data_IF_465211299575
#
_entry.id   IF_465211299575
#
_cell.length_a   1.000
_cell.length_b   1.000
_cell.length_c   1.000
_cell.angle_alpha   90.00
_cell.angle_beta   90.00
_cell.angle_gamma   90.00
#
_symmetry.space_group_name_H-M   'P 1'
#
loop_
_entity.id
_entity.type
_entity.pdbx_description
1 polymer ?
#
# COMPACT_ATOMS: atom_id res chain seq x y z
N UNK A 1 11.83 -13.00 -27.53
CA UNK A 1 11.62 -12.51 -28.93
C UNK A 1 12.57 -11.28 -28.14
N UNK A 2 12.77 -10.28 -27.97
CA UNK A 2 13.13 -8.48 -27.85
C UNK A 2 14.85 -8.59 -27.97
N UNK A 3 15.63 -10.03 -27.14
CA UNK A 3 16.96 -9.98 -27.50
C UNK A 3 17.29 -10.48 -29.04
N UNK A 4 16.29 -11.59 -29.13
CA UNK A 4 16.83 -11.63 -30.90
C UNK A 4 16.39 -11.40 -31.89
N UNK A 5 15.34 -10.29 -31.77
CA UNK A 5 14.85 -9.87 -32.71
C UNK A 5 16.27 -7.60 -33.03
N UNK A 6 16.56 -7.48 -31.43
CA UNK A 6 17.42 -7.38 -31.54
C UNK A 6 19.17 -7.05 -32.44
N UNK A 7 19.34 -8.32 -32.10
CA UNK A 7 20.84 -8.94 -32.61
C UNK A 7 19.88 -8.85 -34.45
N UNK A 8 19.21 -9.17 -34.78
CA UNK A 8 19.03 -9.05 -36.39
C UNK A 8 18.60 -7.80 -36.71
N UNK A 9 17.98 -6.45 -36.19
CA UNK A 9 18.66 -5.36 -36.33
C UNK A 9 20.05 -5.18 -36.92
N UNK A 10 20.46 -5.00 -35.70
CA UNK A 10 21.92 -5.35 -35.93
C UNK A 10 22.79 -5.61 -37.25
N UNK A 11 22.23 -6.56 -37.59
CA UNK A 11 22.70 -7.48 -38.83
C UNK A 11 22.45 -6.88 -39.92
N UNK A 12 21.27 -5.99 -40.34
CA UNK A 12 20.71 -5.37 -40.82
C UNK A 12 21.69 -4.07 -41.03
N UNK A 13 21.53 -3.83 -42.72
CA UNK A 13 22.22 -2.14 -43.37
C UNK A 13 21.39 -0.89 -42.53
N UNK A 14 22.34 0.08 -41.74
CA UNK A 14 21.19 1.29 -41.33
C UNK A 14 20.26 1.27 -42.49
N UNK A 15 20.40 1.16 -43.55
CA UNK A 15 19.44 1.82 -44.37
C UNK A 15 17.82 1.03 -44.68
N UNK A 16 18.21 -0.03 -43.77
CA UNK A 16 17.14 -0.85 -44.23
C UNK A 16 16.03 -0.95 -43.21
N UNK A 17 14.63 -1.12 -43.94
CA UNK A 17 13.19 -0.47 -42.86
C UNK A 17 13.06 -1.22 -41.90
N UNK A 18 12.35 -1.70 -40.48
CA UNK A 18 12.00 -2.27 -39.68
C UNK A 18 11.18 -3.17 -40.24
N UNK A 19 10.96 -3.60 -41.42
CA UNK A 19 10.25 -4.59 -41.98
C UNK A 19 11.05 -5.59 -42.63
N UNK A 20 12.24 -4.86 -43.35
CA UNK A 20 13.18 -5.96 -43.60
C UNK A 20 13.79 -6.72 -42.63
N UNK A 21 13.79 -5.66 -41.53
CA UNK A 21 14.79 -6.58 -40.37
C UNK A 21 13.48 -7.79 -39.53
N UNK A 22 12.14 -7.72 -39.78
CA UNK A 22 11.42 -8.52 -39.39
C UNK A 22 11.32 -9.52 -40.34
N UNK A 23 11.39 -9.35 -41.58
CA UNK A 23 11.79 -10.94 -42.46
C UNK A 23 12.54 -11.91 -42.55
N UNK A 24 13.81 -11.03 -42.12
CA UNK A 24 15.02 -12.24 -41.41
C UNK A 24 14.68 -12.47 -40.35
N UNK A 25 13.96 -11.66 -39.42
CA UNK A 25 13.73 -12.16 -38.32
C UNK A 25 12.69 -14.07 -38.46
N UNK A 26 11.59 -13.33 -39.04
CA UNK A 26 10.35 -14.26 -39.37
C UNK A 26 11.27 -15.70 -40.45
N UNK A 27 11.84 -15.39 -41.56
CA UNK A 27 12.81 -16.16 -41.74
C UNK A 27 13.93 -17.15 -40.82
N UNK A 28 14.25 -16.69 -39.99
CA UNK A 28 15.67 -17.20 -38.93
C UNK A 28 14.66 -18.07 -38.02
N UNK A 29 13.66 -17.82 -37.56
CA UNK A 29 12.82 -18.84 -36.37
C UNK A 29 11.73 -19.74 -36.74
N UNK A 30 11.34 -19.16 -38.40
CA UNK A 30 10.77 -20.28 -39.42
C UNK A 30 11.50 -21.49 -39.95
N UNK A 31 12.94 -21.21 -40.15
CA UNK A 31 13.77 -22.20 -40.82
C UNK A 31 13.57 -22.27 -42.02
N UNK A 32 13.31 -21.18 -43.00
CA UNK A 32 12.53 -21.50 -44.22
C UNK A 32 13.97 -21.46 -44.70
N UNK A 33 14.90 -22.04 -45.62
CA UNK A 33 16.15 -22.08 -46.05
C UNK A 33 16.60 -23.67 -46.35
N UNK A 34 17.03 -23.89 -47.42
CA UNK A 34 16.87 -25.50 -48.14
C UNK A 34 18.10 -26.34 -46.92
N UNK A 35 18.55 -25.75 -46.09
CA UNK A 35 19.24 -26.48 -45.01
C UNK A 35 19.56 -26.11 -43.71
N UNK A 36 18.64 -24.99 -43.28
CA UNK A 36 19.10 -24.53 -41.80
C UNK A 36 18.58 -24.79 -40.93
N UNK A 37 18.61 -25.11 -40.20
CA UNK A 37 17.74 -25.30 -38.48
C UNK A 37 17.05 -23.82 -38.01
N UNK A 38 16.38 -23.83 -37.30
CA UNK A 38 15.92 -22.25 -36.88
C UNK A 38 17.25 -21.83 -35.68
N UNK A 39 17.75 -21.09 -36.11
CA UNK A 39 18.90 -19.92 -35.58
C UNK A 39 18.35 -18.93 -34.53
N UNK A 40 16.91 -18.79 -34.75
CA UNK A 40 16.44 -17.85 -33.89
C UNK A 40 15.38 -18.30 -33.06
N UNK A 41 15.16 -17.48 -31.63
CA UNK A 41 14.11 -17.89 -30.87
C UNK A 41 12.62 -17.67 -31.40
N UNK A 42 11.44 -18.16 -31.56
CA UNK A 42 10.31 -18.16 -31.95
C UNK A 42 9.65 -17.16 -30.90
N UNK A 43 8.79 -15.84 -31.34
CA UNK A 43 8.03 -14.86 -30.79
C UNK A 43 7.06 -15.45 -29.72
N UNK A 44 7.37 -16.23 -28.56
CA UNK A 44 6.39 -16.94 -27.72
C UNK A 44 5.94 -15.82 -27.15
N UNK A 45 5.03 -16.37 -26.55
CA UNK A 45 4.64 -15.20 -25.33
C UNK A 45 5.47 -15.24 -24.07
N UNK A 46 5.49 -14.18 -23.57
CA UNK A 46 6.97 -14.32 -22.25
C UNK A 46 6.80 -15.07 -21.15
N UNK A 47 5.37 -15.53 -21.26
CA UNK A 47 5.06 -16.64 -19.57
C UNK A 47 5.26 -18.30 -20.86
N UNK A 48 5.28 -18.51 -21.75
CA UNK A 48 5.24 -19.46 -22.80
C UNK A 48 6.31 -19.80 -23.45
N UNK A 49 7.26 -20.27 -22.96
CA UNK A 49 9.01 -20.39 -23.40
C UNK A 49 9.00 -21.79 -24.39
N UNK A 50 8.10 -22.44 -23.86
CA UNK A 50 8.74 -24.31 -23.91
C UNK A 50 6.96 -24.49 -25.16
N UNK A 51 5.96 -23.82 -25.21
CA UNK A 51 4.84 -24.48 -25.77
C UNK A 51 4.36 -23.10 -26.63
N UNK A 52 3.77 -23.49 -27.98
CA UNK A 52 3.36 -22.62 -28.85
C UNK A 52 2.04 -22.71 -28.35
N UNK A 53 0.94 -22.09 -27.38
CA UNK A 53 -0.34 -22.09 -27.28
C UNK A 53 -0.83 -21.70 -28.54
N UNK A 54 -2.11 -22.71 -28.77
CA UNK A 54 -3.08 -22.75 -30.20
C UNK A 54 -4.06 -22.19 -29.54
N UNK A 55 -4.85 -21.29 -30.96
CA UNK A 55 -6.13 -20.76 -30.39
C UNK A 55 -7.26 -21.54 -30.57
N UNK A 56 -8.20 -21.50 -30.01
CA UNK A 56 -9.47 -22.49 -30.53
C UNK A 56 -9.47 -22.76 -31.79
N UNK A 57 -9.07 -22.07 -32.99
CA UNK A 57 -9.08 -21.98 -34.21
C UNK A 57 -7.90 -22.99 -34.80
N UNK A 58 -6.83 -23.15 -33.98
CA UNK A 58 -5.61 -24.19 -34.65
C UNK A 58 -4.59 -23.02 -35.07
N UNK A 59 -4.37 -21.99 -34.54
CA UNK A 59 -3.58 -20.95 -34.70
C UNK A 59 -2.52 -20.57 -33.64
N UNK A 60 -1.41 -20.73 -34.20
CA UNK A 60 -0.59 -20.20 -33.27
C UNK A 60 0.06 -18.95 -32.75
N UNK A 61 -0.35 -18.87 -31.50
CA UNK A 61 -0.04 -17.36 -30.77
C UNK A 61 0.65 -17.03 -30.18
N UNK A 62 1.38 -15.78 -30.45
CA UNK A 62 2.78 -15.27 -30.85
C UNK A 62 2.77 -13.73 -29.44
N UNK A 63 4.11 -14.01 -29.16
CA UNK A 63 3.99 -12.12 -28.42
C UNK A 63 3.28 -11.12 -28.98
N UNK A 64 2.15 -10.21 -28.18
CA UNK A 64 2.08 -9.15 -28.42
C UNK A 64 2.72 -7.68 -29.41
N UNK A 65 4.40 -8.36 -28.97
CA UNK A 65 5.45 -7.53 -29.55
C UNK A 65 5.30 -7.86 -31.24
N UNK A 66 5.51 -8.91 -31.65
CA UNK A 66 5.01 -9.37 -33.10
C UNK A 66 4.17 -8.77 -33.33
N UNK A 67 3.14 -9.35 -32.92
CA UNK A 67 1.55 -8.84 -33.93
C UNK A 67 1.70 -7.12 -34.29
N UNK A 68 2.17 -6.57 -32.75
CA UNK A 68 2.51 -5.11 -33.29
C UNK A 68 3.54 -4.93 -34.26
N UNK A 69 4.68 -5.34 -34.46
CA UNK A 69 5.16 -5.30 -35.58
C UNK A 69 4.98 -6.19 -36.88
N UNK A 70 4.34 -7.08 -36.98
CA UNK A 70 3.93 -6.58 -38.10
C UNK A 70 2.21 -5.66 -38.49
N UNK A 71 2.02 -5.48 -37.67
CA UNK A 71 0.48 -4.46 -37.73
C UNK A 71 1.56 -3.43 -38.49
N UNK A 72 2.49 -2.50 -37.69
CA UNK A 72 3.39 -1.52 -37.95
C UNK A 72 4.20 -1.91 -39.65
N UNK A 73 4.50 -3.12 -40.26
CA UNK A 73 5.57 -3.85 -41.24
C UNK A 73 4.22 -3.61 -42.39
N UNK A 74 3.10 -4.47 -41.97
CA UNK A 74 1.83 -4.55 -42.79
C UNK A 74 0.69 -4.16 -42.04
N UNK A 75 -0.05 -3.50 -43.03
CA UNK A 75 -1.39 -2.65 -42.79
C UNK A 75 -2.29 -3.49 -42.78
N UNK A 76 -2.60 -4.75 -43.17
CA UNK A 76 -3.27 -6.02 -43.14
C UNK A 76 -3.70 -6.47 -42.33
N UNK A 77 -2.30 -6.48 -41.24
CA UNK A 77 -2.28 -7.85 -39.94
C UNK A 77 -4.17 -8.12 -39.34
N UNK A 78 -4.50 -9.07 -39.55
CA UNK A 78 -5.94 -9.06 -38.22
C UNK A 78 -5.58 -8.69 -37.17
N UNK A 79 -6.56 -7.27 -36.46
CA UNK A 79 -6.71 -7.54 -35.18
C UNK A 79 -6.99 -8.71 -34.40
N UNK A 80 -7.97 -9.27 -34.50
CA UNK A 80 -8.41 -10.37 -33.69
C UNK A 80 -6.99 -10.92 -33.25
N UNK A 81 -5.79 -11.41 -33.71
CA UNK A 81 -4.62 -12.48 -32.91
C UNK A 81 -4.45 -11.36 -32.04
N UNK A 82 -3.82 -9.61 -32.49
CA UNK A 82 -3.21 -8.55 -31.48
C UNK A 82 -4.49 -8.79 -30.28
N UNK A 83 -5.63 -8.39 -30.58
CA UNK A 83 -6.74 -8.49 -28.97
C UNK A 83 -6.39 -9.79 -28.60
N UNK A 84 -6.08 -10.63 -28.83
CA UNK A 84 -6.32 -12.29 -28.09
C UNK A 84 -5.26 -11.54 -26.74
N UNK A 85 -6.12 -11.90 -25.46
CA UNK A 85 -5.39 -11.54 -24.48
C UNK A 85 -4.39 -12.63 -24.14
N UNK A 86 -4.45 -13.35 -24.55
CA UNK A 86 -3.33 -14.98 -24.42
C UNK A 86 -2.11 -14.47 -25.11
N UNK A 87 -1.91 -13.04 -26.14
CA UNK A 87 -0.73 -12.48 -26.85
C UNK A 87 0.15 -11.86 -25.52
N UNK A 88 -0.10 -11.41 -24.31
CA UNK A 88 0.13 -10.80 -23.16
C UNK A 88 -0.12 -10.93 -22.45
N UNK A 89 -0.91 -11.58 -21.73
CA UNK A 89 -1.32 -12.60 -20.43
C UNK A 89 -1.52 -13.61 -20.21
N UNK A 90 -0.76 -15.01 -18.99
CA UNK A 90 -1.80 -15.91 -18.76
C UNK A 90 -3.21 -16.11 -18.79
N UNK A 91 -3.43 -14.72 -17.86
CA UNK A 91 -4.83 -14.20 -17.40
C UNK A 91 -5.21 -13.16 -18.00
N UNK A 92 -6.77 -13.32 -18.64
CA UNK A 92 -7.35 -12.49 -20.05
C UNK A 92 -7.77 -11.56 -19.02
N UNK A 93 -7.28 -12.02 -17.40
CA UNK A 93 -8.43 -10.70 -16.63
C UNK A 93 -7.15 -9.76 -15.78
N UNK A 94 -5.58 -10.39 -15.80
CA UNK A 94 -4.90 -9.97 -14.31
C UNK A 94 -4.61 -8.07 -14.40
N UNK A 95 -4.34 -7.61 -15.45
CA UNK A 95 -4.30 -6.19 -15.61
C UNK A 95 -5.25 -5.29 -15.93
N UNK A 96 -6.52 -5.89 -16.39
CA UNK A 96 -7.57 -5.21 -16.21
C UNK A 96 -8.30 -5.46 -14.76
N UNK A 97 -8.44 -5.80 -14.29
CA UNK A 97 -8.97 -6.23 -12.83
C UNK A 97 -8.24 -5.51 -11.78
N UNK A 98 -7.17 -5.59 -11.91
CA UNK A 98 -6.53 -4.17 -11.02
C UNK A 98 -6.54 -3.06 -11.44
N UNK A 99 -6.66 -2.68 -12.74
CA UNK A 99 -6.16 -1.39 -13.29
C UNK A 99 -8.15 -0.91 -12.91
N UNK A 100 -9.00 -1.60 -12.89
CA UNK A 100 -10.37 -1.33 -12.63
C UNK A 100 -10.11 -1.05 -11.46
N UNK A 101 -9.67 -1.86 -10.31
CA UNK A 101 -9.87 -1.96 -8.93
C UNK A 101 -9.17 -0.70 -8.69
N UNK A 102 -8.03 -0.13 -8.80
CA UNK A 102 -6.76 0.80 -9.07
C UNK A 102 -8.26 2.36 -9.40
N UNK A 103 -8.88 2.39 -10.30
CA UNK A 103 -9.90 3.14 -10.69
C UNK A 103 -10.89 3.50 -10.02
N UNK A 104 -11.54 2.48 -8.75
CA UNK A 104 -12.26 2.57 -7.75
C UNK A 104 -11.40 2.91 -7.00
N UNK A 105 -10.70 2.97 -6.24
CA UNK A 105 -9.61 3.34 -5.45
C UNK A 105 -9.65 4.74 -5.59
N UNK A 106 -9.32 5.44 -6.62
CA UNK A 106 -9.23 6.74 -6.89
C UNK A 106 -10.52 7.60 -7.02
N UNK A 107 -11.16 6.77 -7.06
CA UNK A 107 -12.90 7.77 -6.60
C UNK A 107 -13.37 7.12 -5.61
N UNK A 108 -12.82 7.22 -4.71
CA UNK A 108 -12.53 6.74 -3.05
C UNK A 108 -14.33 5.05 -3.06
N UNK A 109 -14.12 4.69 -3.79
CA UNK A 109 -14.90 3.57 -4.33
C UNK A 109 -14.31 2.09 -3.54
N UNK A 110 -13.49 2.15 -2.55
CA UNK A 110 -12.20 0.75 -2.47
C UNK A 110 -13.16 0.06 -2.07
N UNK A 111 -14.29 -0.16 -1.44
CA UNK A 111 -15.14 -1.35 -0.93
C UNK A 111 -15.37 -1.89 -2.01
N UNK A 112 -15.75 -1.74 -3.17
CA UNK A 112 -15.95 -2.28 -4.76
C UNK A 112 -14.75 -2.64 -4.91
N UNK A 113 -13.71 -1.98 -5.50
CA UNK A 113 -12.34 -2.38 -5.75
C UNK A 113 -11.98 -3.59 -4.64
N UNK A 114 -11.95 -3.87 -3.50
CA UNK A 114 -11.78 -5.10 -2.79
C UNK A 114 -13.07 -6.23 -3.51
N UNK A 115 -14.28 -5.71 -3.52
CA UNK A 115 -15.12 -7.13 -4.63
C UNK A 115 -14.76 -7.22 -6.04
N UNK A 116 -14.08 -6.27 -6.83
CA UNK A 116 -13.41 -6.73 -7.80
C UNK A 116 -12.18 -7.41 -7.88
N UNK A 117 -11.39 -7.37 -6.70
CA UNK A 117 -10.23 -8.68 -5.98
C UNK A 117 -11.01 -9.44 -5.80
N UNK A 118 -11.54 -9.81 -5.28
CA UNK A 118 -11.74 -11.04 -4.91
C UNK A 118 -12.50 -12.19 -6.22
N UNK A 119 -12.67 -11.41 -7.03
CA UNK A 119 -12.68 -12.60 -8.85
C UNK A 119 -11.07 -13.14 -9.10
N UNK A 120 -9.74 -12.46 -8.53
CA UNK A 120 -9.07 -12.67 -8.62
C UNK A 120 -8.77 -14.35 -8.27
N UNK A 121 -8.42 -15.39 -9.52
CA UNK A 121 -8.26 -16.77 -9.76
C UNK A 121 -7.48 -17.61 -8.54
N UNK A 122 -5.72 -16.91 -8.04
CA UNK A 122 -4.92 -17.12 -7.29
C UNK A 122 -5.38 -16.44 -6.11
N UNK A 123 -5.48 -17.89 -5.03
CA UNK A 123 -5.81 -17.11 -3.70
C UNK A 123 -5.20 -16.78 -2.62
N UNK A 124 -3.21 -16.54 -3.01
CA UNK A 124 -2.35 -15.79 -2.65
C UNK A 124 -2.13 -14.86 -2.78
N UNK A 125 -2.20 -14.28 -4.05
CA UNK A 125 -2.50 -13.18 -4.67
C UNK A 125 -3.35 -12.23 -4.57
N UNK A 126 -4.90 -12.98 -4.40
CA UNK A 126 -5.93 -12.46 -4.13
C UNK A 126 -6.00 -12.03 -2.86
N UNK A 127 -5.74 -13.22 -1.87
CA UNK A 127 -5.77 -12.95 -0.22
C UNK A 127 -4.57 -11.32 -0.31
N UNK A 128 -3.29 -11.14 -0.22
CA UNK A 128 -2.45 -10.30 -0.32
C UNK A 128 -3.30 -9.13 -0.71
N UNK A 129 -3.55 -8.88 -1.91
CA UNK A 129 -4.02 -7.53 -2.97
C UNK A 129 -5.67 -7.39 -1.81
N UNK A 130 -6.34 -8.06 -1.23
CA UNK A 130 -7.56 -7.85 -0.38
C UNK A 130 -6.92 -7.00 0.84
N UNK A 131 -6.17 -7.65 1.44
CA UNK A 131 -5.68 -7.20 2.26
C UNK A 131 -5.03 -5.74 2.61
N UNK A 132 -4.07 -5.41 1.40
CA UNK A 132 -3.40 -4.76 1.17
C UNK A 132 -4.26 -2.84 0.88
N UNK A 133 -5.49 -3.25 0.60
CA UNK A 133 -6.66 -2.67 0.22
C UNK A 133 -7.07 -2.26 1.51
N UNK A 134 -7.46 -3.31 1.92
CA UNK A 134 -8.01 -3.21 3.58
C UNK A 134 -6.95 -2.31 4.89
N UNK A 135 -5.79 -2.45 4.90
CA UNK A 135 -4.80 -1.84 5.08
C UNK A 135 -4.53 -0.56 5.26
N UNK A 136 -4.87 -0.06 3.80
CA UNK A 136 -4.16 1.47 3.17
C UNK A 136 -5.67 2.19 3.55
N UNK A 137 -7.31 1.30 3.86
CA UNK A 137 -8.19 2.54 3.87
C UNK A 137 -8.77 2.40 4.82
N UNK A 138 -8.70 1.17 5.77
CA UNK A 138 -9.26 1.18 6.78
C UNK A 138 -9.48 1.90 7.87
N UNK A 139 -10.83 2.59 8.14
CA UNK A 139 -9.94 3.63 9.37
C UNK A 139 -10.48 3.01 10.93
N UNK A 140 -9.83 4.00 11.64
CA UNK A 140 -9.93 3.01 13.28
C UNK A 140 -10.83 3.80 14.25
N UNK A 141 -11.51 4.59 13.42
CA UNK A 141 -12.90 5.35 13.94
C UNK A 141 -13.95 4.40 13.57
N UNK A 142 -15.35 4.73 14.19
CA UNK A 142 -16.91 3.98 14.12
C UNK A 142 -17.42 3.09 12.99
N UNK A 143 -17.44 1.58 13.09
CA UNK A 143 -17.57 1.00 11.90
C UNK A 143 -18.19 1.82 11.12
N UNK A 144 -17.71 1.76 9.75
CA UNK A 144 -17.95 2.87 8.56
C UNK A 144 -18.98 1.77 8.11
N UNK A 145 -20.23 1.93 6.96
CA UNK A 145 -21.13 1.66 6.21
C UNK A 145 -20.00 0.26 5.75
N UNK A 146 -18.81 0.85 4.78
CA UNK A 146 -18.08 0.67 4.10
C UNK A 146 -17.33 -0.93 5.09
N UNK A 147 -16.87 -0.82 6.24
CA UNK A 147 -16.76 -1.98 7.27
C UNK A 147 -17.71 -3.38 7.11
N UNK A 148 -18.80 -2.65 7.99
CA UNK A 148 -20.24 -3.70 7.76
C UNK A 148 -20.65 -3.95 6.83
N UNK A 149 -20.54 -3.24 4.87
CA UNK A 149 -20.86 -4.04 3.26
C UNK A 149 -19.16 -5.14 3.75
N UNK A 150 -18.42 -4.92 3.88
CA UNK A 150 -17.17 -5.80 3.94
C UNK A 150 -17.18 -7.43 4.54
N UNK A 151 -17.67 -7.19 5.84
CA UNK A 151 -17.87 -7.88 6.78
C UNK A 151 -19.41 -8.72 6.22
N UNK A 152 -20.52 -8.21 6.11
CA UNK A 152 -21.35 -8.81 6.17
C UNK A 152 -22.19 -9.39 4.92
N UNK A 153 -21.40 -8.59 3.17
CA UNK A 153 -22.12 -8.67 2.17
C UNK A 153 -20.51 -9.35 1.36
N UNK A 154 -19.61 -9.14 2.02
CA UNK A 154 -18.58 -9.80 1.15
C UNK A 154 -17.59 -10.75 2.20
N UNK A 155 -17.91 -11.27 3.21
CA UNK A 155 -18.13 -12.36 4.27
C UNK A 155 -16.81 -12.29 4.54
N UNK A 156 -16.21 -11.38 4.54
CA UNK A 156 -14.68 -11.10 4.33
C UNK A 156 -14.05 -10.89 6.02
N UNK A 157 -13.00 -12.24 5.99
CA UNK A 157 -12.90 -12.69 8.06
C UNK A 157 -12.90 -10.94 8.33
N UNK A 158 -13.59 -10.88 9.81
CA UNK A 158 -13.00 -9.75 10.47
C UNK A 158 -11.54 -10.08 10.73
N UNK A 159 -11.05 -11.07 11.10
CA UNK A 159 -9.65 -10.84 11.42
C UNK A 159 -8.55 -9.98 10.81
N UNK A 160 -9.39 -9.94 9.38
CA UNK A 160 -8.31 -9.15 8.45
C UNK A 160 -8.14 -7.57 8.86
N UNK A 161 -9.69 -7.48 9.25
CA UNK A 161 -9.73 -6.34 9.20
C UNK A 161 -9.41 -5.38 10.42
N UNK A 162 -9.59 -6.36 11.68
CA UNK A 162 -8.93 -6.26 13.03
C UNK A 162 -7.36 -5.98 12.92
N UNK A 163 -6.51 -6.90 12.51
CA UNK A 163 -5.62 -6.99 12.02
C UNK A 163 -4.62 -5.54 11.30
N UNK A 164 -5.35 -5.20 10.45
CA UNK A 164 -5.61 -3.94 9.66
C UNK A 164 -5.84 -2.59 10.80
N UNK A 165 -6.63 -2.76 11.18
CA UNK A 165 -6.53 -1.42 12.16
C UNK A 165 -5.26 -1.56 13.36
N UNK A 166 -5.24 -2.71 13.56
CA UNK A 166 -4.15 -3.02 14.45
C UNK A 166 -2.66 -2.46 14.14
N UNK A 167 -2.63 -2.95 12.85
CA UNK A 167 -1.20 -2.35 12.13
C UNK A 167 -1.41 -0.65 12.20
N UNK A 168 -2.51 -0.04 11.94
CA UNK A 168 -2.36 1.17 11.44
C UNK A 168 -2.58 1.60 12.75
N UNK A 169 -2.96 1.36 13.65
CA UNK A 169 -2.53 2.16 15.56
C UNK A 169 -1.33 1.93 15.35
N UNK A 170 -0.30 0.55 15.11
CA UNK A 170 1.23 0.92 15.62
C UNK A 170 1.76 1.36 14.94
N UNK A 171 1.44 1.55 13.32
CA UNK A 171 1.93 2.95 12.40
C UNK A 171 1.80 4.26 12.73
N UNK A 172 0.80 4.84 13.76
CA UNK A 172 -0.23 5.85 14.02
C UNK A 172 1.18 6.40 15.47
N UNK A 173 1.01 5.43 16.38
CA UNK A 173 1.75 5.48 17.22
C UNK A 173 3.61 5.43 17.04
N UNK A 174 3.62 4.70 16.43
CA UNK A 174 5.42 4.99 15.91
C UNK A 174 5.61 5.65 15.07
N UNK A 175 4.98 6.02 14.01
CA UNK A 175 5.15 7.24 13.24
C UNK A 175 4.45 8.73 13.29
N UNK A 176 2.96 8.51 13.50
CA UNK A 176 2.89 9.80 13.36
C UNK A 176 2.33 10.17 15.06
N UNK A 177 2.18 9.99 15.80
CA UNK A 177 1.95 10.98 17.07
C UNK A 177 2.95 11.65 17.49
N UNK A 178 4.66 11.36 17.19
CA UNK A 178 4.73 12.30 17.67
C UNK A 178 5.53 13.55 16.82
N UNK A 179 4.76 13.70 15.18
CA UNK A 179 4.80 14.75 14.77
C UNK A 179 3.49 15.40 15.29
N UNK A 180 2.21 14.84 15.09
CA UNK A 180 1.29 15.23 15.82
C UNK A 180 1.58 16.29 17.14
N UNK A 181 2.20 15.47 17.82
CA UNK A 181 2.58 16.31 19.26
C UNK A 181 3.98 17.21 18.99
N UNK A 182 4.17 17.46 18.13
CA UNK A 182 5.37 18.39 17.63
C UNK A 182 4.16 19.30 16.94
N UNK A 183 3.74 19.29 16.33
CA UNK A 183 2.83 20.46 15.58
C UNK A 183 1.57 20.81 16.60
N UNK A 184 1.55 20.41 17.94
CA UNK A 184 0.09 20.51 18.81
C UNK A 184 -0.78 20.47 18.33
N UNK A 185 -1.07 19.26 17.63
CA UNK A 185 -2.38 18.60 16.77
C UNK A 185 -2.48 17.60 17.53
N UNK A 186 -3.27 17.98 18.63
CA UNK A 186 -3.62 16.93 19.48
C UNK A 186 -4.92 16.46 18.96
N UNK A 187 -6.35 17.21 18.43
CA UNK A 187 -7.73 16.34 18.02
C UNK A 187 -7.30 15.33 17.31
N UNK A 188 -6.94 15.28 15.99
CA UNK A 188 -6.35 13.92 15.10
C UNK A 188 -6.13 12.68 15.99
N UNK A 189 -5.33 13.04 16.79
CA UNK A 189 -4.41 11.74 18.04
C UNK A 189 -5.43 11.35 19.18
N UNK A 190 -5.93 12.20 19.77
CA UNK A 190 -7.06 11.92 20.17
C UNK A 190 -8.24 11.24 20.37
N UNK A 191 -8.71 11.77 18.73
CA UNK A 191 -9.80 11.23 18.03
C UNK A 191 -9.79 9.79 18.06
N UNK A 192 -8.81 9.43 17.27
CA UNK A 192 -8.32 8.22 16.64
C UNK A 192 -7.95 6.82 17.84
N UNK A 193 -7.03 7.73 19.08
CA UNK A 193 -6.94 7.04 20.23
C UNK A 193 -8.32 6.53 21.15
N UNK A 194 -9.01 7.46 21.52
CA UNK A 194 -10.52 7.19 22.18
C UNK A 194 -11.15 6.30 20.88
N UNK A 195 -10.66 5.98 19.69
CA UNK A 195 -11.99 5.01 19.07
C UNK A 195 -11.33 3.45 19.80
N UNK A 196 -10.00 3.50 19.51
CA UNK A 196 -9.38 2.33 19.93
C UNK A 196 -9.74 1.85 21.35
N UNK A 197 -9.88 3.02 22.30
CA UNK A 197 -9.98 2.72 23.46
C UNK A 197 -11.85 2.36 23.95
N UNK A 198 -12.40 3.01 23.06
CA UNK A 198 -13.76 2.24 23.30
C UNK A 198 -14.33 1.09 22.93
N UNK A 199 -13.92 0.57 21.91
CA UNK A 199 -13.99 -0.54 21.42
C UNK A 199 -13.04 -2.20 21.80
N UNK A 200 -12.23 -1.71 23.13
CA UNK A 200 -11.51 -2.76 23.70
C UNK A 200 -10.68 -3.28 22.41
N UNK A 201 -10.46 -2.87 21.52
CA UNK A 201 -9.64 -3.08 20.63
C UNK A 201 -7.99 -2.74 20.43
N UNK A 202 -7.69 -1.75 21.63
CA UNK A 202 -6.19 -2.19 21.84
C UNK A 202 -6.34 -3.62 22.54
N UNK A 203 -6.96 -4.66 22.81
CA UNK A 203 -6.20 -5.83 23.57
C UNK A 203 -5.58 -6.52 22.07
N UNK A 204 -5.14 -6.49 21.34
CA UNK A 204 -4.74 -6.65 19.65
C UNK A 204 -3.91 -5.84 19.46
N UNK A 205 -3.54 -5.04 20.07
CA UNK A 205 -2.44 -4.00 19.82
C UNK A 205 -1.97 -4.12 20.40
N UNK A 206 -0.05 -5.15 20.41
CA UNK A 206 1.17 -5.01 20.74
C UNK A 206 1.67 -3.83 21.22
N UNK A 207 1.52 -3.85 22.88
CA UNK A 207 2.24 -2.85 23.73
C UNK A 207 1.87 -1.82 23.16
N UNK A 208 0.32 -1.92 23.11
CA UNK A 208 -0.86 -0.88 23.61
C UNK A 208 -0.58 0.41 25.32
N UNK A 209 -0.60 -0.87 26.26
CA UNK A 209 -0.46 -0.52 27.57
C UNK A 209 0.86 0.32 27.68
N UNK A 210 1.86 0.23 26.92
CA UNK A 210 2.91 0.65 26.95
C UNK A 210 3.30 1.95 26.29
N UNK A 211 2.52 1.93 25.13
CA UNK A 211 2.63 2.98 24.27
C UNK A 211 1.11 4.01 24.01
N UNK A 212 0.39 3.73 23.19
CA UNK A 212 -1.42 4.33 23.49
C UNK A 212 -1.56 5.12 24.58
N UNK A 213 -1.98 4.07 25.64
CA UNK A 213 -2.20 4.94 27.54
C UNK A 213 -1.39 5.67 27.79
N UNK A 214 0.07 5.68 27.30
CA UNK A 214 0.37 6.40 27.88
C UNK A 214 0.79 8.26 26.70
N UNK A 215 0.40 7.79 25.67
CA UNK A 215 -0.10 9.16 24.72
C UNK A 215 -1.34 9.71 25.15
N UNK A 216 -2.39 9.01 25.43
CA UNK A 216 -3.74 9.50 26.07
C UNK A 216 -3.57 9.97 27.32
N UNK A 217 -3.13 9.90 27.98
CA UNK A 217 -2.92 10.27 29.75
C UNK A 217 -2.15 11.62 29.67
N UNK A 218 -1.13 11.25 28.43
CA UNK A 218 -0.61 13.02 28.43
C UNK A 218 -1.36 13.74 27.53
N UNK A 219 -2.06 13.55 26.77
CA UNK A 219 -3.21 14.71 26.07
C UNK A 219 -3.84 14.90 27.62
N UNK A 220 -3.90 14.02 28.17
CA UNK A 220 -5.37 14.71 29.44
C UNK A 220 -4.86 15.67 29.99
N UNK A 221 -3.54 15.54 30.37
CA UNK A 221 -2.80 16.28 30.74
C UNK A 221 -2.54 17.67 30.72
N UNK A 222 -2.14 17.21 29.04
CA UNK A 222 -2.43 18.76 28.14
C UNK A 222 -3.52 19.71 28.48
N UNK A 223 -4.96 18.89 28.28
CA UNK A 223 -6.43 19.26 28.54
C UNK A 223 -6.13 20.16 29.58
N UNK A 224 -6.32 19.29 30.94
CA UNK A 224 -6.38 19.96 32.26
C UNK A 224 -5.51 21.36 32.13
N UNK A 225 -3.99 20.90 32.01
CA UNK A 225 -3.56 22.58 32.04
C UNK A 225 -3.77 23.64 31.12
N UNK A 226 -3.92 23.85 30.04
CA UNK A 226 -4.71 24.01 29.06
C UNK A 226 -5.84 24.78 29.88
N UNK A 227 -6.64 24.56 30.22
CA UNK A 227 -7.73 24.21 31.49
C UNK A 227 -7.50 25.51 32.06
N UNK A 228 -6.66 25.25 33.19
CA UNK A 228 -6.08 25.67 34.30
C UNK A 228 -6.02 27.31 33.62
N UNK A 229 -4.73 27.42 32.68
CA UNK A 229 -4.23 28.69 32.07
C UNK A 229 -5.64 29.60 31.64
N UNK A 230 -7.05 28.68 30.85
CA UNK A 230 -7.67 29.60 30.09
C UNK A 230 -8.69 29.95 31.17
N UNK A 231 -8.43 29.67 32.43
CA UNK A 231 -10.19 29.76 33.75
C UNK A 231 -8.96 30.82 34.71
N UNK A 232 -7.50 30.75 34.53
CA UNK A 232 -7.17 32.09 35.01
C UNK A 232 -7.12 31.49 36.81
N UNK A 233 -7.25 30.83 37.13
CA UNK A 233 -7.78 30.18 38.46
C UNK A 233 -6.55 30.78 39.20
N UNK A 234 -7.13 31.20 40.41
CA UNK A 234 -6.82 31.51 41.57
C UNK A 234 -5.50 30.60 42.55
N UNK A 235 -5.84 29.58 42.41
CA UNK A 235 -4.96 28.42 42.65
C UNK A 235 -4.33 27.30 41.42
N UNK A 236 -3.69 28.13 40.70
CA UNK A 236 -3.22 27.44 40.16
C UNK A 236 -1.92 26.67 40.90
N UNK A 237 -1.23 26.98 41.72
CA UNK A 237 -0.03 26.49 42.52
C UNK A 237 -0.50 25.30 43.26
N UNK A 238 -1.75 25.28 43.86
CA UNK A 238 -1.89 23.97 43.85
C UNK A 238 -2.52 22.73 43.21
N UNK A 239 -3.24 23.28 42.01
CA UNK A 239 -3.40 22.30 41.10
C UNK A 239 -1.77 21.81 40.46
N UNK A 240 -1.05 22.86 40.32
CA UNK A 240 0.44 22.02 39.94
C UNK A 240 1.02 21.37 40.49
N UNK A 241 1.08 21.56 42.19
CA UNK A 241 1.31 20.69 42.75
C UNK A 241 1.09 19.30 42.96
N UNK A 242 -0.52 19.34 42.59
CA UNK A 242 -0.58 17.78 42.52
C UNK A 242 -0.51 17.05 41.03
N UNK A 243 -0.35 18.13 40.35
CA UNK A 243 0.07 17.45 38.70
C UNK A 243 1.87 17.21 38.90
N UNK A 244 1.95 17.44 39.41
CA UNK A 244 4.20 16.93 39.62
C UNK A 244 4.42 15.65 40.02
N UNK A 245 3.01 14.76 41.10
CA UNK A 245 3.42 13.52 41.27
C UNK A 245 3.04 12.93 39.82
N UNK A 246 2.13 13.20 39.14
CA UNK A 246 1.58 12.26 37.83
C UNK A 246 2.49 12.57 36.64
N UNK A 247 2.68 13.78 36.25
CA UNK A 247 4.17 14.12 35.19
C UNK A 247 5.33 13.18 35.67
N UNK A 248 5.65 13.14 37.01
CA UNK A 248 6.92 12.58 37.39
C UNK A 248 6.83 11.13 36.62
N UNK A 249 5.48 10.49 37.40
CA UNK A 249 5.00 8.90 36.62
C UNK A 249 5.01 8.86 35.32
N UNK A 250 4.20 9.70 34.54
CA UNK A 250 4.52 9.74 33.28
C UNK A 250 5.33 10.27 32.34
N UNK A 251 6.84 10.53 32.90
CA UNK A 251 7.84 11.28 32.50
C UNK A 251 8.82 9.95 32.94
N UNK A 252 8.50 9.04 33.51
CA UNK A 252 9.15 7.51 33.88
C UNK A 252 8.48 6.20 32.81
N UNK A 253 7.50 6.29 32.56
CA UNK A 253 6.51 5.50 31.67
C UNK A 253 7.15 5.64 30.16
N UNK A 254 7.10 6.88 30.31
CA UNK A 254 7.40 7.42 28.51
C UNK A 254 9.10 7.05 28.25
N UNK A 255 9.69 7.12 29.18
CA UNK A 255 11.14 6.44 28.86
C UNK A 255 11.19 5.12 28.45
N UNK A 256 10.11 3.96 28.83
CA UNK A 256 10.22 3.05 28.67
C UNK A 256 9.38 2.49 27.76
N UNK A 257 9.01 3.25 26.46
CA UNK A 257 8.14 3.09 25.08
C UNK A 257 9.60 2.01 24.56
N UNK A 258 9.08 1.55 23.44
CA UNK A 258 10.00 0.30 22.41
C UNK A 258 10.31 1.39 21.45
N UNK A 259 11.52 1.66 21.37
CA UNK A 259 12.16 2.44 20.05
C UNK A 259 12.58 1.74 19.02
N UNK A 260 12.08 2.09 18.12
CA UNK A 260 11.89 1.30 16.75
C UNK A 260 12.81 2.40 15.61
N UNK A 261 11.87 3.87 15.36
CA UNK A 261 12.53 4.92 14.97
C UNK A 261 11.50 6.41 15.33
N UNK A 262 13.04 7.12 14.61
CA UNK A 262 13.35 8.59 15.32
C UNK A 262 12.38 9.44 16.54
N UNK A 263 11.63 8.85 17.35
CA UNK A 263 11.13 9.48 18.36
C UNK A 263 11.75 9.71 19.39
N UNK A 264 13.31 9.31 19.71
CA UNK A 264 14.29 9.43 20.01
C UNK A 264 14.27 11.47 20.55
N UNK A 265 13.51 12.07 19.70
CA UNK A 265 12.68 13.13 19.65
C UNK A 265 11.40 13.35 20.99
N UNK A 266 10.81 12.36 21.15
CA UNK A 266 9.64 12.78 22.29
C UNK A 266 10.36 13.05 23.93
N UNK A 267 11.70 12.09 23.83
CA UNK A 267 12.38 12.78 24.66
C UNK A 267 13.48 14.12 24.69
N UNK A 268 13.07 14.75 23.97
CA UNK A 268 13.19 16.34 23.80
C UNK A 268 12.33 17.15 24.04
N UNK A 269 11.03 16.73 23.85
CA UNK A 269 9.87 17.87 23.87
C UNK A 269 9.29 17.69 25.21
N UNK A 270 9.61 16.72 25.82
CA UNK A 270 9.27 16.72 27.38
C UNK A 270 10.19 17.14 28.47
N UNK A 271 11.19 17.25 27.98
CA UNK A 271 12.44 17.82 28.56
C UNK A 271 12.29 19.23 28.03
N UNK A 272 11.85 19.94 27.12
CA UNK A 272 11.64 21.31 26.77
C UNK A 272 10.04 21.99 27.71
N UNK A 273 9.43 20.86 27.38
CA UNK A 273 7.96 21.32 28.52
C UNK A 273 8.11 21.32 29.73
N UNK A 274 9.07 20.00 30.50
CA UNK A 274 9.27 20.19 31.49
C UNK A 274 10.26 21.13 32.15
N UNK A 275 11.07 21.83 31.61
CA UNK A 275 12.16 23.04 31.40
C UNK A 275 11.49 24.44 31.70
N UNK A 276 10.32 24.09 30.43
CA UNK A 276 9.07 25.81 30.71
C UNK A 276 8.33 25.80 32.03
N UNK A 277 8.15 24.55 32.02
CA UNK A 277 7.24 24.21 33.84
C UNK A 277 8.43 24.70 35.02
N UNK A 278 9.17 24.32 34.99
CA UNK A 278 10.55 24.50 35.96
C UNK A 278 10.68 26.36 35.80
N UNK A 279 10.70 26.65 34.85
CA UNK A 279 11.05 28.10 34.76
C UNK A 279 9.94 29.35 35.09
N UNK A 280 8.65 28.71 34.92
CA UNK A 280 7.80 29.68 35.12
C UNK A 280 6.32 29.11 36.31
N UNK A 281 6.51 28.12 36.78
CA UNK A 281 5.58 27.40 37.82
C UNK A 281 6.63 27.38 39.29
N UNK A 282 7.83 27.09 39.25
CA UNK A 282 8.72 27.04 40.21
C UNK A 282 9.36 28.49 41.37
N UNK A 283 9.13 29.60 40.15
CA UNK A 283 9.94 30.56 39.97
C UNK A 283 8.53 31.67 40.73
N UNK A 284 7.27 31.36 41.48
CA UNK A 284 7.03 32.26 41.91
C UNK A 284 6.83 31.10 43.78
#
# INVERSE_FOLDING_TARGET
MGISFSTHRYVCPLSSSVTDALLLYEKAFRGEGEHSEPYAASPLPSYSKTHIAESFSGVPIYDILYHLLRLFSYKSHPLEQLLNPATYSIDPLDYRLRSFADQLESHDLWEWAVFVLLHIPEPNGRAHTVQAIISRHITVDEDCEKESFLIEQLQIPVKWIYESKATRAIFIMEHIASRAIINENYEFLEEMLEALEREDHWKQVSGWQNGGCVILEYLGIIHEVEDIVKKQDPMVGSHLVRLKPVLTDLCSRIKLLPVRSPIDRFVGIIRSFFLFFQKYVLNF
#
